data_IF_156242623174
#
_entry.id   IF_156242623174
#
_cell.length_a   1.000
_cell.length_b   1.000
_cell.length_c   1.000
_cell.angle_alpha   90.00
_cell.angle_beta   90.00
_cell.angle_gamma   90.00
#
_symmetry.space_group_name_H-M   'P 1'
#
loop_
_entity.id
_entity.type
_entity.pdbx_description
1 polymer ?
#
# COMPACT_ATOMS: atom_id res chain seq x y z
N UNK A 1 -21.67 -11.75 -19.82
CA UNK A 1 -21.11 -12.73 -18.47
C UNK A 1 -22.40 -11.83 -17.43
N UNK A 2 -23.23 -12.76 -17.41
CA UNK A 2 -24.13 -11.87 -16.33
C UNK A 2 -23.17 -11.78 -14.87
N UNK A 3 -23.66 -10.98 -14.18
CA UNK A 3 -22.68 -10.36 -12.97
C UNK A 3 -23.35 -11.63 -12.04
N UNK A 4 -22.30 -12.48 -11.38
CA UNK A 4 -22.66 -13.40 -10.48
C UNK A 4 -23.51 -13.10 -9.24
N UNK A 5 -24.76 -13.45 -9.12
CA UNK A 5 -25.29 -13.17 -7.76
C UNK A 5 -25.02 -14.05 -6.60
N UNK A 6 -24.16 -14.15 -5.51
CA UNK A 6 -23.96 -14.95 -5.25
C UNK A 6 -24.04 -13.79 -3.51
N UNK A 7 -25.01 -15.56 -2.54
CA UNK A 7 -25.46 -14.74 -1.34
C UNK A 7 -23.68 -14.39 -0.33
N UNK A 8 -24.39 -12.98 0.17
CA UNK A 8 -23.45 -12.77 0.90
C UNK A 8 -23.15 -13.26 2.66
N UNK A 9 -24.12 -14.43 2.58
CA UNK A 9 -23.72 -15.42 3.85
C UNK A 9 -23.01 -16.69 3.80
N UNK A 10 -23.77 -17.21 2.69
CA UNK A 10 -23.40 -19.02 2.57
C UNK A 10 -22.92 -19.23 1.37
N UNK A 11 -22.51 -17.73 0.25
CA UNK A 11 -21.88 -18.10 -1.05
C UNK A 11 -22.06 -19.23 -2.00
N UNK A 12 -23.83 -19.26 -1.90
CA UNK A 12 -24.55 -20.09 -2.78
C UNK A 12 -25.00 -19.38 -4.29
N UNK A 13 -25.94 -19.40 -5.09
CA UNK A 13 -26.54 -18.52 -5.85
C UNK A 13 -27.64 -17.93 -5.43
N UNK A 14 -28.04 -16.76 -5.37
CA UNK A 14 -28.87 -15.71 -5.01
C UNK A 14 -29.97 -15.15 -5.87
N UNK A 15 -30.99 -15.54 -5.43
CA UNK A 15 -32.29 -14.77 -6.36
C UNK A 15 -32.95 -13.64 -5.71
N UNK A 16 -32.53 -13.05 -4.31
CA UNK A 16 -32.89 -12.03 -3.79
C UNK A 16 -32.17 -10.94 -3.45
N UNK A 17 -32.32 -9.57 -3.89
CA UNK A 17 -31.83 -8.74 -3.50
C UNK A 17 -31.95 -7.87 -2.61
N UNK A 18 -31.34 -6.98 -1.95
CA UNK A 18 -31.83 -5.92 -0.66
C UNK A 18 -32.68 -5.32 -1.01
N UNK A 19 -33.67 -5.09 -0.18
CA UNK A 19 -34.89 -3.74 -0.84
C UNK A 19 -34.48 -2.51 -0.60
N UNK A 20 -33.25 -1.65 0.20
CA UNK A 20 -32.98 -0.88 0.55
C UNK A 20 -31.88 -0.78 0.18
N UNK A 21 -30.70 -1.28 -0.62
CA UNK A 21 -29.20 -1.13 -0.93
C UNK A 21 -29.58 -1.57 -2.50
N UNK A 22 -30.33 -3.03 -3.01
CA UNK A 22 -30.05 -3.30 -4.38
C UNK A 22 -28.96 -4.03 -4.48
N UNK A 23 -27.66 -3.60 -4.05
CA UNK A 23 -26.41 -3.99 -3.77
C UNK A 23 -25.94 -5.54 -3.27
N UNK A 24 -26.37 -5.75 -2.43
CA UNK A 24 -26.83 -7.00 -1.73
C UNK A 24 -27.43 -8.09 -2.31
N UNK A 25 -27.09 -9.57 -2.14
CA UNK A 25 -27.69 -10.31 -2.77
C UNK A 25 -27.88 -11.85 -1.51
N UNK A 26 -29.27 -12.32 -1.85
CA UNK A 26 -29.24 -13.54 -0.43
C UNK A 26 -30.24 -14.38 -0.99
N UNK A 27 -29.79 -15.65 -1.20
CA UNK A 27 -30.66 -16.64 -1.42
C UNK A 27 -32.22 -16.37 -0.67
N UNK A 28 -31.87 -16.59 0.95
CA UNK A 28 -33.65 -16.50 1.58
C UNK A 28 -33.65 -15.14 2.24
N UNK A 29 -35.00 -14.36 3.16
CA UNK A 29 -34.88 -13.57 4.06
C UNK A 29 -34.33 -14.03 5.37
N UNK A 30 -33.97 -14.96 5.56
CA UNK A 30 -33.13 -15.54 7.01
C UNK A 30 -31.87 -14.76 7.05
N UNK A 31 -30.91 -15.45 5.85
CA UNK A 31 -29.85 -14.84 5.50
C UNK A 31 -29.72 -13.05 5.30
N UNK A 32 -30.85 -12.33 4.77
CA UNK A 32 -30.99 -11.07 4.42
C UNK A 32 -30.75 -10.49 6.51
N UNK A 33 -31.34 -11.23 7.16
CA UNK A 33 -31.92 -11.05 8.32
C UNK A 33 -30.11 -11.44 9.22
N UNK A 34 -30.28 -12.24 9.35
CA UNK A 34 -28.77 -12.71 9.97
C UNK A 34 -27.54 -11.51 9.21
N UNK A 35 -27.62 -11.72 8.17
CA UNK A 35 -26.31 -10.32 7.85
C UNK A 35 -26.64 -8.44 8.28
N UNK A 36 -27.66 -8.52 8.53
CA UNK A 36 -28.76 -7.16 8.83
C UNK A 36 -27.34 -6.49 9.83
N UNK A 37 -27.63 -6.95 11.48
CA UNK A 37 -26.25 -6.34 12.30
C UNK A 37 -25.32 -5.71 11.50
N UNK A 38 -24.44 -6.20 10.89
CA UNK A 38 -23.43 -6.12 10.25
C UNK A 38 -23.66 -5.36 8.61
N UNK A 39 -24.71 -5.61 8.23
CA UNK A 39 -25.01 -4.95 6.34
C UNK A 39 -25.48 -3.23 6.93
N UNK A 40 -26.28 -3.27 7.75
CA UNK A 40 -26.97 -1.91 8.30
C UNK A 40 -26.12 -0.82 8.66
N UNK A 41 -24.89 -1.03 8.78
CA UNK A 41 -23.97 0.31 8.76
C UNK A 41 -22.89 0.87 7.56
N UNK A 42 -23.56 -0.18 6.54
CA UNK A 42 -23.60 0.24 4.92
C UNK A 42 -24.65 0.64 4.19
N UNK A 43 -25.60 0.09 4.38
CA UNK A 43 -26.72 -0.36 3.67
C UNK A 43 -27.72 1.05 3.67
N UNK A 44 -26.94 1.59 2.17
CA UNK A 44 -28.14 2.71 1.56
C UNK A 44 -27.29 3.59 1.51
N UNK A 45 -25.96 3.53 2.19
CA UNK A 45 -25.39 4.60 1.74
C UNK A 45 -24.76 4.70 0.19
N UNK A 46 -25.26 5.34 -0.77
CA UNK A 46 -25.19 5.33 -1.98
C UNK A 46 -23.51 5.80 -2.34
N UNK A 47 -23.20 3.96 -2.85
CA UNK A 47 -22.13 3.91 -3.95
C UNK A 47 -22.83 4.47 -5.02
N UNK A 48 -22.30 5.73 -5.48
CA UNK A 48 -22.72 6.60 -6.19
C UNK A 48 -21.53 5.28 -7.57
N UNK A 49 -22.44 4.87 -8.56
CA UNK A 49 -22.03 4.50 -9.48
C UNK A 49 -20.95 5.22 -10.05
N UNK A 50 -19.73 4.82 -10.08
CA UNK A 50 -18.17 5.80 -10.85
C UNK A 50 -18.69 4.93 -12.88
N UNK A 51 -19.70 5.85 -13.56
CA UNK A 51 -19.67 5.46 -14.65
C UNK A 51 -17.89 5.69 -15.00
N UNK A 52 -17.89 4.69 -15.06
CA UNK A 52 -15.75 4.72 -15.64
C UNK A 52 -16.06 4.89 -17.19
N UNK A 53 -15.82 6.55 -18.02
CA UNK A 53 -16.11 6.77 -19.15
C UNK A 53 -15.13 5.74 -19.48
N UNK A 54 -15.37 4.89 -20.83
CA UNK A 54 -14.19 4.49 -21.59
C UNK A 54 -13.24 4.71 -22.46
N UNK A 55 -13.57 6.13 -22.31
CA UNK A 55 -13.20 6.39 -23.87
C UNK A 55 -11.63 7.33 -23.91
N UNK A 56 -10.54 7.03 -23.61
CA UNK A 56 -9.27 7.11 -23.75
C UNK A 56 -8.35 5.90 -23.56
N UNK A 57 -7.48 5.82 -24.38
CA UNK A 57 -6.60 4.79 -24.05
C UNK A 57 -4.96 5.88 -23.69
N UNK A 58 -4.45 5.42 -22.47
CA UNK A 58 -3.66 6.50 -21.84
C UNK A 58 -2.64 5.85 -23.32
N UNK A 59 -1.98 6.92 -23.55
CA UNK A 59 -0.36 6.80 -24.59
C UNK A 59 0.58 7.05 -23.35
N UNK A 60 1.00 6.41 -22.50
CA UNK A 60 2.28 7.00 -21.87
C UNK A 60 3.69 6.22 -22.95
N UNK A 61 4.25 7.54 -23.58
CA UNK A 61 5.50 7.41 -24.39
C UNK A 61 7.02 6.82 -23.12
N UNK A 62 7.00 5.57 -23.39
CA UNK A 62 8.52 5.24 -22.55
C UNK A 62 10.14 5.11 -22.80
N UNK A 63 10.28 7.09 -22.75
CA UNK A 63 11.15 7.06 -23.68
C UNK A 63 11.67 8.56 -23.46
N UNK A 64 12.36 8.80 -22.34
CA UNK A 64 13.01 10.15 -21.81
C UNK A 64 12.97 10.51 -20.51
N UNK A 65 13.99 9.70 -20.07
CA UNK A 65 15.20 9.42 -18.71
C UNK A 65 16.24 10.11 -19.63
N UNK A 66 16.18 11.99 -19.87
CA UNK A 66 17.21 12.65 -20.07
C UNK A 66 18.89 12.43 -18.77
N UNK A 67 19.73 12.46 -19.91
CA UNK A 67 21.07 11.75 -18.60
C UNK A 67 21.28 13.22 -18.36
N UNK A 68 21.04 13.28 -16.71
CA UNK A 68 21.38 13.76 -15.73
C UNK A 68 22.92 14.35 -15.29
N UNK A 69 23.80 15.25 -15.24
CA UNK A 69 25.09 15.77 -15.04
C UNK A 69 25.31 14.72 -14.25
N UNK A 70 26.88 13.88 -14.34
CA UNK A 70 26.90 13.04 -13.74
C UNK A 70 28.29 13.20 -12.65
N UNK A 71 28.00 14.48 -12.12
CA UNK A 71 28.95 14.75 -10.47
C UNK A 71 28.61 15.12 -9.27
N UNK A 72 28.17 13.65 -8.66
CA UNK A 72 27.08 13.30 -7.58
C UNK A 72 28.45 12.17 -6.97
N UNK A 73 28.76 12.81 -5.33
CA UNK A 73 29.98 12.01 -4.66
C UNK A 73 29.13 10.07 -4.39
N UNK A 74 29.77 9.41 -4.51
CA UNK A 74 29.53 8.39 -4.31
C UNK A 74 28.12 7.69 -3.08
N UNK A 75 27.38 7.63 -3.31
CA UNK A 75 26.06 7.35 -2.50
C UNK A 75 26.41 6.15 -1.77
N UNK A 76 26.40 6.17 -0.38
CA UNK A 76 27.18 5.03 0.78
C UNK A 76 25.70 4.28 0.30
N UNK A 77 25.62 3.27 -0.48
CA UNK A 77 24.44 2.22 -0.46
C UNK A 77 24.57 1.13 0.70
N UNK A 78 25.98 0.74 1.31
CA UNK A 78 26.13 -0.09 2.61
C UNK A 78 24.81 -0.22 3.73
N UNK A 79 24.06 0.93 3.49
CA UNK A 79 22.81 0.64 4.54
C UNK A 79 21.39 0.41 4.05
N UNK A 80 21.68 0.02 2.78
CA UNK A 80 20.61 -0.64 1.79
C UNK A 80 20.34 -2.31 2.12
N UNK A 81 19.23 -2.91 1.88
CA UNK A 81 18.95 -4.81 1.97
C UNK A 81 18.95 -5.15 0.34
N UNK A 82 19.39 -4.09 -0.77
CA UNK A 82 18.83 -4.80 -1.75
C UNK A 82 20.56 -4.75 -2.75
N UNK A 83 20.70 -5.86 -2.96
CA UNK A 83 21.65 -6.01 -3.67
C UNK A 83 22.22 -5.22 -5.04
N UNK A 84 23.27 -4.34 -5.35
CA UNK A 84 23.71 -3.68 -6.11
C UNK A 84 23.54 -4.22 -7.80
N UNK A 85 23.43 -5.12 -7.53
CA UNK A 85 23.33 -6.39 -9.05
C UNK A 85 21.94 -6.17 -9.57
N UNK A 86 20.61 -5.90 -8.76
CA UNK A 86 19.53 -6.06 -8.78
C UNK A 86 18.74 -4.92 -9.66
N UNK A 87 19.89 -4.73 -10.41
CA UNK A 87 18.96 -3.52 -11.93
C UNK A 87 18.51 -2.88 -11.55
N UNK A 88 18.53 -2.08 -10.13
CA UNK A 88 17.98 -1.23 -9.60
C UNK A 88 18.96 0.23 -10.13
N UNK A 89 18.29 1.14 -10.70
CA UNK A 89 18.78 2.31 -11.08
C UNK A 89 19.80 3.21 -9.94
N UNK A 90 20.88 4.38 -9.98
CA UNK A 90 21.43 4.71 -8.99
C UNK A 90 20.26 5.91 -8.41
N UNK A 91 19.83 6.11 -9.17
CA UNK A 91 18.45 7.60 -8.52
C UNK A 91 17.49 6.48 -7.91
N UNK A 92 17.07 5.65 -7.87
CA UNK A 92 16.08 4.19 -7.01
C UNK A 92 16.84 4.33 -5.97
N UNK A 93 18.56 3.88 -6.09
CA UNK A 93 18.89 3.46 -4.65
C UNK A 93 18.98 4.83 -3.71
N UNK A 94 19.79 6.01 -4.09
CA UNK A 94 19.81 7.39 -3.68
C UNK A 94 18.33 7.63 -3.22
N UNK A 95 17.19 7.32 -3.43
CA UNK A 95 16.32 7.34 -2.80
C UNK A 95 15.54 6.56 -2.06
N UNK A 96 15.66 5.41 -1.60
CA UNK A 96 15.87 3.94 -1.11
C UNK A 96 16.71 4.86 0.31
N UNK A 97 17.89 5.30 0.78
CA UNK A 97 18.72 5.82 1.00
C UNK A 97 18.07 7.33 2.09
N UNK A 98 17.42 7.98 1.48
CA UNK A 98 16.88 9.55 1.33
C UNK A 98 15.40 8.66 2.57
N UNK A 99 14.81 7.83 1.87
CA UNK A 99 13.51 7.14 2.73
C UNK A 99 14.18 6.60 3.97
N UNK A 100 15.29 5.99 3.94
CA UNK A 100 15.48 4.90 4.96
C UNK A 100 15.91 6.02 6.15
N UNK A 101 16.77 6.89 5.79
CA UNK A 101 17.00 8.32 6.59
C UNK A 101 15.91 8.55 7.58
N UNK A 102 15.02 9.03 6.64
CA UNK A 102 13.71 9.74 7.37
C UNK A 102 12.32 8.81 8.33
N UNK A 103 12.83 7.48 7.79
CA UNK A 103 11.72 6.03 8.80
C UNK A 103 12.66 6.04 10.29
N UNK A 104 14.44 5.99 9.75
CA UNK A 104 15.10 5.67 10.90
C UNK A 104 15.05 6.98 11.93
N UNK A 105 14.52 8.20 11.69
CA UNK A 105 14.55 9.47 12.39
C UNK A 105 13.32 9.43 13.25
N UNK A 106 12.13 9.50 12.42
CA UNK A 106 11.07 9.06 12.78
C UNK A 106 10.64 7.87 14.09
N UNK A 107 11.47 6.55 13.33
CA UNK A 107 11.10 6.17 14.51
C UNK A 107 11.90 5.69 15.85
N UNK A 108 13.33 6.43 15.84
CA UNK A 108 14.45 6.39 16.78
C UNK A 108 13.18 7.83 17.73
N UNK A 109 12.93 8.80 17.65
CA UNK A 109 11.58 9.27 18.36
C UNK A 109 11.12 8.44 19.11
N UNK A 110 9.93 7.50 18.16
CA UNK A 110 8.94 7.02 18.50
C UNK A 110 8.96 5.56 19.49
N UNK A 111 10.56 5.09 19.35
CA UNK A 111 10.80 4.10 20.21
C UNK A 111 11.72 4.68 21.68
N UNK A 112 12.20 6.34 21.74
CA UNK A 112 12.22 6.90 22.89
C UNK A 112 11.63 7.14 23.58
N UNK A 113 9.99 6.86 23.33
CA UNK A 113 8.64 7.49 24.08
C UNK A 113 8.09 6.38 24.03
N UNK A 114 8.08 5.28 23.44
CA UNK A 114 6.91 4.19 23.21
C UNK A 114 6.36 4.30 24.89
N UNK A 115 6.65 3.71 25.51
CA UNK A 115 6.26 3.61 26.38
C UNK A 115 5.17 3.98 27.46
N UNK A 116 5.87 5.64 27.37
CA UNK A 116 4.79 6.67 27.62
C UNK A 116 3.99 7.17 26.83
N UNK A 117 4.08 7.11 25.49
CA UNK A 117 3.29 7.61 24.53
C UNK A 117 1.62 6.30 24.50
N UNK A 118 2.49 5.18 25.41
CA UNK A 118 1.08 3.95 25.76
C UNK A 118 0.22 4.31 26.76
N UNK A 119 0.90 5.01 27.50
CA UNK A 119 0.15 5.70 29.05
C UNK A 119 -0.35 7.19 28.47
N UNK A 120 -0.23 7.39 27.25
CA UNK A 120 -0.86 9.05 26.84
C UNK A 120 -0.15 10.10 27.40
N UNK A 121 1.13 10.05 27.68
CA UNK A 121 2.01 11.00 28.84
C UNK A 121 1.58 12.74 27.70
N UNK A 122 1.77 13.50 27.64
CA UNK A 122 1.66 14.99 26.99
C UNK A 122 3.07 14.85 26.49
N UNK A 123 3.96 14.74 27.18
CA UNK A 123 5.47 15.25 26.50
C UNK A 123 5.80 14.08 25.37
N UNK A 124 5.54 13.26 25.32
CA UNK A 124 5.66 11.73 24.73
C UNK A 124 4.53 12.43 23.74
N UNK A 125 3.10 12.47 23.48
CA UNK A 125 1.86 13.29 22.21
C UNK A 125 3.00 13.61 21.67
N UNK A 126 3.40 14.96 22.69
CA UNK A 126 4.08 16.29 21.55
C UNK A 126 5.18 15.83 21.17
N UNK A 127 6.40 14.96 21.54
CA UNK A 127 7.36 14.34 20.78
C UNK A 127 7.08 13.86 19.38
N UNK A 128 5.92 12.89 18.99
CA UNK A 128 5.47 12.33 18.24
C UNK A 128 4.82 12.83 17.26
N UNK A 129 3.92 14.11 17.86
CA UNK A 129 3.49 14.73 16.95
C UNK A 129 4.21 15.78 15.81
N UNK A 130 5.34 16.27 16.84
CA UNK A 130 6.38 16.90 15.97
C UNK A 130 7.59 16.33 15.01
N UNK A 131 7.75 14.85 15.63
CA UNK A 131 8.51 13.89 14.04
C UNK A 131 7.42 13.67 13.40
N UNK A 132 5.94 13.29 13.40
CA UNK A 132 5.19 13.03 12.34
C UNK A 132 5.48 14.27 11.52
N UNK A 133 4.65 15.90 12.10
CA UNK A 133 4.83 16.83 11.50
C UNK A 133 6.55 17.02 10.38
N UNK A 134 7.57 16.81 10.57
CA UNK A 134 9.09 16.66 10.45
C UNK A 134 8.88 15.52 9.32
N UNK A 135 8.38 14.22 9.44
CA UNK A 135 7.89 13.28 8.18
C UNK A 135 7.09 13.71 7.28
N UNK A 136 6.32 14.40 7.74
CA UNK A 136 4.74 15.10 6.74
C UNK A 136 5.71 16.19 5.78
N UNK A 137 6.63 16.65 6.23
CA UNK A 137 7.58 17.69 5.00
C UNK A 137 8.73 16.68 4.14
N UNK A 138 8.90 15.43 4.33
CA UNK A 138 9.73 14.54 3.43
C UNK A 138 8.86 14.62 2.28
N UNK A 139 10.07 15.10 1.30
CA UNK A 139 9.57 14.90 -0.54
C UNK A 139 10.38 13.61 -0.95
N UNK A 140 9.76 13.10 -1.62
CA UNK A 140 9.94 11.95 -2.42
C UNK A 140 10.20 12.50 -3.94
N UNK A 141 11.18 11.46 -4.53
CA UNK A 141 11.18 12.51 -6.07
C UNK A 141 10.09 12.49 -6.41
N UNK A 142 9.66 12.81 -7.79
CA UNK A 142 9.18 12.91 -8.60
C UNK A 142 8.61 11.37 -9.20
N UNK A 143 10.02 10.81 -9.73
CA UNK A 143 9.67 9.68 -10.44
C UNK A 143 8.85 8.87 -9.94
N UNK A 144 8.97 8.96 -8.17
CA UNK A 144 8.26 8.08 -7.41
C UNK A 144 6.83 7.88 -6.77
N UNK A 145 6.52 9.92 -7.11
CA UNK A 145 5.65 10.12 -6.95
C UNK A 145 4.10 9.27 -7.48
N UNK A 146 2.95 9.84 -6.81
CA UNK A 146 1.36 9.54 -7.45
C UNK A 146 0.99 11.01 -8.14
N UNK A 147 0.40 10.20 -9.49
CA UNK A 147 -0.05 11.32 -10.21
C UNK A 147 -1.72 11.46 -10.38
N UNK A 148 -2.46 11.96 -9.89
CA UNK A 148 -2.50 13.07 -8.68
C UNK A 148 -2.53 12.19 -7.64
N UNK A 149 -1.20 13.17 -6.93
CA UNK A 149 -0.73 12.98 -5.38
C UNK A 149 -2.21 12.86 -4.73
N UNK A 150 -2.34 11.98 -3.40
CA UNK A 150 -3.34 12.29 -2.82
C UNK A 150 -3.32 13.40 -1.65
N UNK A 151 -4.43 13.85 -1.54
CA UNK A 151 -4.66 15.15 -1.11
C UNK A 151 -4.45 15.07 0.81
N UNK A 152 -4.38 13.75 1.30
CA UNK A 152 -3.91 13.74 2.73
C UNK A 152 -2.37 13.42 2.83
N UNK A 153 -2.12 14.51 3.46
CA UNK A 153 -0.19 14.63 3.76
C UNK A 153 0.48 13.25 4.03
N UNK A 154 -0.45 12.84 4.94
CA UNK A 154 1.34 11.68 5.74
C UNK A 154 1.06 10.53 4.62
N UNK A 155 -0.79 10.21 4.03
CA UNK A 155 -1.02 8.98 3.70
C UNK A 155 -0.19 9.27 2.30
N UNK A 156 0.16 10.46 1.56
CA UNK A 156 0.41 10.43 0.38
C UNK A 156 1.82 9.98 0.14
N UNK A 157 2.63 10.60 1.38
CA UNK A 157 4.30 10.38 1.43
C UNK A 157 4.70 8.82 1.96
N UNK A 158 3.74 7.97 2.65
CA UNK A 158 3.65 6.16 2.93
C UNK A 158 3.11 5.93 1.82
N UNK A 159 2.36 6.35 0.93
CA UNK A 159 2.15 5.92 -0.30
C UNK A 159 3.68 6.02 -1.27
N UNK A 160 4.00 6.81 -1.39
CA UNK A 160 5.24 7.23 -2.33
C UNK A 160 6.14 6.37 -1.52
N UNK A 161 6.66 5.81 -0.56
CA UNK A 161 7.41 5.15 0.04
C UNK A 161 7.63 4.19 -0.46
N UNK A 162 5.92 3.36 0.14
CA UNK A 162 5.69 1.91 -0.19
C UNK A 162 6.12 1.43 -2.04
N UNK A 163 5.28 2.93 -2.67
CA UNK A 163 5.94 3.06 -4.24
C UNK A 163 6.72 2.95 -4.44
N UNK A 164 8.15 3.32 -4.04
CA UNK A 164 9.13 3.15 -4.15
C UNK A 164 9.94 1.76 -3.60
N UNK A 165 9.33 1.30 -2.31
CA UNK A 165 10.16 -0.36 -1.51
C UNK A 165 9.43 -1.44 -2.36
N UNK A 166 8.67 -1.14 -2.72
CA UNK A 166 7.81 -2.37 -3.61
C UNK A 166 8.23 -2.67 -4.93
N UNK A 167 9.15 -1.13 -5.57
CA UNK A 167 9.24 -1.24 -7.09
C UNK A 167 10.72 -1.72 -6.81
N UNK A 168 11.27 -1.35 -6.14
CA UNK A 168 12.97 -1.90 -5.62
C UNK A 168 12.51 -3.70 -4.95
N UNK A 169 11.93 -3.93 -4.91
CA UNK A 169 11.51 -5.65 -3.82
C UNK A 169 11.13 -6.12 -4.84
N UNK A 170 10.08 -5.87 -6.31
CA UNK A 170 10.45 -6.19 -7.52
C UNK A 170 11.46 -6.62 -8.47
N UNK A 171 11.94 -5.44 -8.50
CA UNK A 171 12.79 -5.14 -9.64
C UNK A 171 14.38 -6.13 -9.11
N UNK A 172 14.51 -5.90 -8.04
CA UNK A 172 15.79 -7.14 -7.17
C UNK A 172 15.14 -8.60 -7.21
N UNK A 173 14.03 -8.76 -7.68
CA UNK A 173 13.99 -10.23 -7.66
C UNK A 173 14.09 -10.81 -8.47
N UNK A 174 15.07 -11.77 -8.76
CA UNK A 174 14.66 -13.10 -10.08
C UNK A 174 13.29 -13.56 -10.63
N UNK A 175 12.99 -14.37 -11.56
CA UNK A 175 12.19 -14.51 -12.40
C UNK A 175 11.24 -15.28 -11.61
N UNK A 176 11.83 -16.38 -10.74
CA UNK A 176 11.58 -17.36 -9.92
C UNK A 176 10.46 -16.61 -8.82
N UNK A 177 11.15 -15.85 -7.95
CA UNK A 177 10.77 -15.19 -7.04
C UNK A 177 10.08 -14.33 -7.43
N UNK A 178 9.95 -13.51 -8.59
CA UNK A 178 8.37 -12.43 -8.69
C UNK A 178 7.22 -13.35 -9.35
N UNK A 179 7.53 -14.57 -10.02
CA UNK A 179 6.36 -15.66 -9.94
C UNK A 179 5.86 -16.00 -8.85
N UNK A 180 6.91 -16.53 -7.19
CA UNK A 180 6.34 -16.74 -6.31
C UNK A 180 5.57 -15.78 -5.53
N UNK A 181 6.47 -14.55 -5.75
CA UNK A 181 5.27 -13.42 -5.26
C UNK A 181 4.15 -13.35 -5.54
N UNK A 182 4.32 -13.55 -6.91
CA UNK A 182 2.86 -13.44 -7.83
C UNK A 182 2.03 -14.08 -7.15
N UNK A 183 2.39 -15.65 -6.94
CA UNK A 183 1.24 -16.60 -6.50
C UNK A 183 1.16 -16.07 -4.97
N UNK A 184 1.72 -15.67 -4.18
CA UNK A 184 1.93 -15.36 -2.60
C UNK A 184 0.67 -14.47 -2.58
N UNK A 185 0.87 -13.17 -3.02
CA UNK A 185 -0.08 -12.25 -3.65
C UNK A 185 -1.44 -12.52 -3.66
N UNK A 186 -1.40 -13.51 -4.49
CA UNK A 186 -2.83 -13.79 -4.54
C UNK A 186 -3.48 -14.53 -3.67
N UNK A 187 -2.83 -15.09 -3.07
CA UNK A 187 -3.51 -16.22 -1.41
C UNK A 187 -3.84 -15.44 -0.78
N UNK A 188 -3.60 -13.75 -0.64
CA UNK A 188 -3.89 -12.84 0.62
C UNK A 188 -5.46 -12.58 0.58
N UNK A 189 -6.23 -12.75 1.38
CA UNK A 189 -7.33 -13.01 1.32
C UNK A 189 -8.01 -11.29 1.52
N UNK A 190 -8.67 -10.74 0.97
CA UNK A 190 -9.20 -9.59 1.05
C UNK A 190 -9.96 -9.09 2.30
N UNK A 191 -9.49 -8.42 2.99
CA UNK A 191 -9.96 -7.76 4.19
C UNK A 191 -10.46 -6.14 4.43
N UNK A 192 -12.07 -6.17 4.79
CA UNK A 192 -12.61 -4.97 4.24
C UNK A 192 -12.47 -3.97 3.17
N UNK A 193 -12.13 -2.83 3.39
CA UNK A 193 -11.58 -2.08 2.50
C UNK A 193 -10.50 -1.73 2.15
N UNK A 194 -9.84 -2.16 3.14
CA UNK A 194 -8.26 -1.69 3.25
C UNK A 194 -7.47 -2.68 2.50
N UNK A 195 -7.53 -4.18 2.76
CA UNK A 195 -6.98 -5.08 1.66
C UNK A 195 -7.93 -5.11 0.74
N UNK A 196 -7.17 -5.02 -0.66
CA UNK A 196 -8.50 -5.60 -1.81
C UNK A 196 -7.83 -6.57 -2.16
N UNK A 197 -8.73 -7.03 -2.84
CA UNK A 197 -8.21 -8.41 -3.55
C UNK A 197 -6.46 -8.17 -4.36
N UNK A 198 -5.34 -9.17 -3.96
CA UNK A 198 -4.79 -8.33 -5.16
C UNK A 198 -4.73 -9.03 -6.51
N UNK A 199 -4.09 -8.77 -7.56
CA UNK A 199 -4.08 -9.47 -9.06
C UNK A 199 -2.18 -9.66 -8.98
N UNK A 200 -1.74 -10.58 -8.31
CA UNK A 200 -0.90 -10.75 -8.05
C UNK A 200 0.32 -10.76 -9.26
N UNK A 201 0.16 -11.18 -10.48
CA UNK A 201 0.67 -10.98 -11.61
C UNK A 201 0.87 -9.13 -12.09
N UNK A 202 -0.09 -8.78 -11.93
CA UNK A 202 -0.60 -7.40 -11.91
C UNK A 202 0.85 -7.06 -11.47
N UNK A 203 0.64 -7.18 -10.04
CA UNK A 203 1.66 -6.08 -8.83
C UNK A 203 2.90 -6.39 -9.23
N UNK A 204 3.66 -7.83 -9.80
CA UNK A 204 4.83 -8.23 -9.98
C UNK A 204 5.44 -7.41 -11.21
N UNK A 205 4.52 -7.64 -12.55
CA UNK A 205 4.97 -6.97 -13.67
C UNK A 205 4.66 -5.56 -14.26
N UNK A 206 3.87 -5.32 -13.02
CA UNK A 206 3.84 -3.72 -13.41
C UNK A 206 3.75 -2.95 -12.27
N UNK A 207 4.75 -3.18 -11.18
CA UNK A 207 4.66 -2.57 -10.00
C UNK A 207 5.09 -1.12 -9.50
N UNK A 208 5.04 -0.24 -10.67
CA UNK A 208 5.04 1.37 -10.49
C UNK A 208 3.50 1.60 -10.70
N UNK A 209 2.63 0.63 -11.57
CA UNK A 209 1.31 1.23 -12.35
C UNK A 209 0.41 1.20 -11.02
N UNK A 210 0.36 0.72 -10.22
CA UNK A 210 -0.68 -0.13 -9.11
C UNK A 210 -1.24 1.24 -8.40
N UNK A 211 -2.59 1.01 -8.29
CA UNK A 211 -3.58 2.08 -7.19
C UNK A 211 -3.58 2.37 -5.72
N UNK A 212 -3.42 3.48 -5.83
CA UNK A 212 -3.03 3.82 -4.11
C UNK A 212 -3.92 2.61 -2.89
N UNK A 213 -5.16 1.94 -3.10
CA UNK A 213 -5.61 1.38 -2.91
C UNK A 213 -4.78 -0.20 -2.63
N UNK A 214 -3.87 -0.37 -3.90
CA UNK A 214 -2.92 -1.80 -3.70
C UNK A 214 -1.99 -1.66 -2.84
N UNK A 215 -1.74 0.03 -2.99
CA UNK A 215 0.26 -0.11 -2.16
C UNK A 215 -0.18 0.44 -0.85
N UNK A 216 -1.41 1.28 -0.30
CA UNK A 216 -1.87 0.53 0.87
C UNK A 216 -2.41 -1.06 1.52
N UNK A 217 -2.89 -1.81 0.66
CA UNK A 217 -2.86 -3.04 0.91
C UNK A 217 -1.57 -3.49 0.97
N UNK A 218 -0.63 -3.57 0.48
CA UNK A 218 0.67 -3.83 0.44
C UNK A 218 1.12 -3.82 1.68
N UNK A 219 1.38 -2.59 2.06
CA UNK A 219 1.91 -1.33 3.62
C UNK A 219 1.66 -2.69 4.46
N UNK A 220 0.35 -3.06 4.31
CA UNK A 220 -0.20 -4.18 6.01
C UNK A 220 0.18 -5.42 5.54
N UNK A 221 0.39 -6.11 4.40
CA UNK A 221 0.49 -7.73 4.16
C UNK A 221 1.97 -7.82 3.61
N UNK A 222 2.72 -7.24 3.09
CA UNK A 222 3.56 -7.29 2.24
C UNK A 222 4.83 -8.10 3.26
N UNK A 223 4.96 -7.71 4.20
CA UNK A 223 6.61 -7.89 5.20
C UNK A 223 5.58 -9.44 5.73
N UNK A 224 4.80 -10.33 5.99
CA UNK A 224 4.03 -11.40 6.00
C UNK A 224 4.40 -12.34 4.32
N UNK A 225 4.04 -11.73 3.58
CA UNK A 225 4.04 -12.53 2.35
C UNK A 225 5.43 -12.75 2.21
N UNK A 226 6.30 -11.70 2.06
CA UNK A 226 8.22 -11.80 1.80
C UNK A 226 8.62 -12.85 2.37
N UNK A 227 7.78 -13.15 3.74
CA UNK A 227 8.94 -13.88 4.49
C UNK A 227 9.24 -15.22 4.00
N UNK A 228 10.73 -15.10 4.32
CA UNK A 228 11.19 -16.68 3.80
C UNK A 228 11.74 -16.96 2.28
N UNK A 229 11.17 -14.97 1.23
CA UNK A 229 11.75 -15.23 0.04
C UNK A 229 12.88 -14.64 -0.15
N UNK A 230 13.20 -13.11 0.65
CA UNK A 230 13.94 -12.03 0.84
C UNK A 230 14.86 -12.44 2.05
N UNK A 231 15.69 -11.52 1.87
CA UNK A 231 16.77 -10.89 3.02
C UNK A 231 15.75 -10.60 4.11
N UNK A 232 16.58 -11.14 5.84
CA UNK A 232 15.81 -10.86 7.03
C UNK A 232 15.68 -9.07 6.86
N UNK A 233 16.69 -8.51 6.23
CA UNK A 233 16.36 -6.89 6.35
C UNK A 233 15.41 -6.31 5.82
N UNK A 234 15.67 -6.70 4.45
CA UNK A 234 13.98 -6.46 3.56
C UNK A 234 13.12 -6.84 4.37
N UNK A 235 12.62 -7.63 5.27
CA UNK A 235 11.52 -7.69 6.03
C UNK A 235 11.28 -7.32 6.81
N UNK A 236 12.45 -6.72 7.88
CA UNK A 236 12.44 -5.49 8.76
C UNK A 236 12.27 -4.04 8.34
N UNK A 237 12.63 -3.66 7.17
CA UNK A 237 12.33 -2.31 6.51
C UNK A 237 10.76 -2.80 6.03
N UNK A 238 9.87 -3.52 5.58
CA UNK A 238 8.53 -3.68 5.51
C UNK A 238 8.02 -3.26 6.48
N UNK A 239 8.28 -4.05 7.91
CA UNK A 239 7.72 -4.17 8.95
C UNK A 239 7.80 -2.76 9.50
N UNK A 240 8.66 -2.25 9.73
CA UNK A 240 8.93 -0.46 10.42
C UNK A 240 8.56 0.10 9.70
N UNK A 241 8.05 0.34 7.77
CA UNK A 241 7.08 0.81 7.14
C UNK A 241 5.50 0.75 7.73
N UNK A 242 5.35 -0.44 8.06
CA UNK A 242 3.75 -0.75 7.81
C UNK A 242 3.28 -0.19 9.69
N UNK A 243 4.55 -0.35 10.11
CA UNK A 243 4.18 -0.19 12.21
C UNK A 243 4.41 1.58 11.86
N UNK A 244 4.67 2.61 11.06
CA UNK A 244 4.91 3.79 10.99
C UNK A 244 3.34 3.95 9.94
N UNK A 245 3.22 3.27 9.08
CA UNK A 245 1.72 3.22 8.70
C UNK A 245 0.79 3.27 9.26
N UNK A 246 0.67 2.11 10.37
CA UNK A 246 -0.46 1.72 11.35
C UNK A 246 -0.23 2.99 11.97
N UNK A 247 0.41 3.83 13.15
CA UNK A 247 0.81 4.93 13.63
C UNK A 247 0.07 6.04 13.22
N UNK A 248 0.60 6.30 11.82
CA UNK A 248 0.33 7.87 11.30
C UNK A 248 -1.09 7.64 10.27
N UNK A 249 -1.61 6.42 9.65
CA UNK A 249 -2.57 6.53 8.65
C UNK A 249 -4.01 7.39 9.25
N UNK A 250 -3.93 8.30 7.90
CA UNK A 250 -4.72 9.63 7.77
C UNK A 250 -6.50 8.48 7.38
N UNK A 251 -7.11 8.11 7.99
CA UNK A 251 -8.95 7.73 7.30
C UNK A 251 -9.09 8.72 6.62
N UNK A 252 -9.99 7.75 5.40
CA UNK A 252 -10.41 9.29 4.42
C UNK A 252 -11.71 9.47 5.39
N UNK A 253 -12.19 10.85 5.20
CA UNK A 253 -12.78 11.74 5.57
C UNK A 253 -14.00 11.65 4.59
#
# INVERSE_FOLDING_TARGET
MEPSTICDVCRQPASKRCGKCKVAYYCSVDHQTEAWPIRRKHCGKALRPVIVDRSTPPTTNPSQLDALPVDSDPVDTSSIPFDSTSGLTRAHLAELVKIRGAIKEWSSVFESVKDKWRVRDPEALKKIDEASERFSKFEVSPAFAFTPAPPQKFRRILLFIIKTYFTALVTSLSQEKREELGYRLNAVPPYGERIPQFKGKKCVDEPGALSARVYEGLMRTISMVVIGMVDKEVVIWWREVSELGVMTWEERV
#
